data_IF_089271752917
#
_entry.id   IF_089271752917
#
_cell.length_a   1.000
_cell.length_b   1.000
_cell.length_c   1.000
_cell.angle_alpha   90.00
_cell.angle_beta   90.00
_cell.angle_gamma   90.00
#
_symmetry.space_group_name_H-M   'P 1'
#
loop_
_entity.id
_entity.type
_entity.pdbx_description
1 polymer ?
#
# COMPACT_ATOMS: atom_id res chain seq x y z
N UNK A 1 -11.50 -2.31 -24.84
CA UNK A 1 -10.27 -3.44 -24.28
C UNK A 1 -11.14 -3.53 -22.54
N UNK A 2 -11.34 -4.49 -21.84
CA UNK A 2 -11.82 -4.58 -20.53
C UNK A 2 -10.52 -3.89 -20.30
N UNK A 3 -10.72 -2.73 -18.94
CA UNK A 3 -9.89 -2.69 -17.79
C UNK A 3 -9.22 -3.73 -17.30
N UNK A 4 -8.08 -3.64 -16.84
CA UNK A 4 -7.23 -4.58 -15.97
C UNK A 4 -7.71 -3.94 -14.22
N UNK A 5 -7.69 -5.24 -13.54
CA UNK A 5 -7.65 -4.85 -12.22
C UNK A 5 -6.34 -4.72 -11.40
N UNK A 6 -5.81 -3.82 -10.70
CA UNK A 6 -4.56 -3.84 -10.27
C UNK A 6 -4.66 -3.30 -8.82
N UNK A 7 -3.98 -4.33 -7.63
CA UNK A 7 -3.99 -4.15 -6.14
C UNK A 7 -2.79 -3.66 -6.52
N UNK A 8 -2.75 -2.07 -5.31
CA UNK A 8 -1.54 -2.07 -4.38
C UNK A 8 -1.51 -2.14 -3.03
N UNK A 9 -0.47 -2.43 -2.66
CA UNK A 9 0.29 -2.66 -1.61
C UNK A 9 0.09 -1.31 -0.85
N UNK A 10 -0.05 -0.76 0.53
CA UNK A 10 0.39 0.72 1.12
C UNK A 10 2.13 0.69 1.33
N UNK A 11 2.22 -0.93 2.46
CA UNK A 11 3.50 -0.42 3.51
C UNK A 11 4.40 -0.58 2.15
N UNK A 12 5.52 0.18 2.23
CA UNK A 12 6.85 0.09 1.52
C UNK A 12 6.87 -0.04 0.11
N UNK A 13 5.05 0.34 -0.41
CA UNK A 13 4.67 0.24 -1.45
C UNK A 13 4.06 2.08 -2.06
N UNK A 14 3.23 1.99 -1.17
CA UNK A 14 2.76 3.60 -1.52
C UNK A 14 3.01 4.59 -0.33
N UNK A 15 3.27 4.28 1.02
CA UNK A 15 4.05 4.53 2.22
C UNK A 15 5.65 4.39 2.48
N UNK A 16 6.36 5.15 2.97
CA UNK A 16 7.64 4.55 3.22
C UNK A 16 7.68 4.31 4.40
N UNK A 17 7.52 2.90 5.66
CA UNK A 17 7.28 2.61 6.49
C UNK A 17 8.33 3.56 7.26
N UNK A 18 9.55 3.31 6.79
CA UNK A 18 10.78 4.07 7.70
C UNK A 18 10.14 5.49 7.57
N UNK A 19 9.61 6.14 7.35
CA UNK A 19 9.72 7.65 7.43
C UNK A 19 8.55 7.83 9.04
N UNK A 20 7.65 6.61 8.85
CA UNK A 20 7.05 6.80 9.89
C UNK A 20 7.46 6.55 11.13
N UNK A 21 8.57 5.59 11.18
CA UNK A 21 9.73 5.37 12.29
C UNK A 21 10.25 6.50 12.91
N UNK A 22 11.05 7.12 11.86
CA UNK A 22 11.56 8.62 11.93
C UNK A 22 10.90 9.83 12.31
N UNK A 23 9.50 9.65 12.27
CA UNK A 23 8.46 10.46 13.30
C UNK A 23 7.98 10.17 14.28
N UNK A 24 8.36 9.46 14.54
CA UNK A 24 8.00 8.41 16.17
C UNK A 24 8.43 9.09 17.29
N UNK A 25 8.13 9.05 18.36
CA UNK A 25 9.02 9.78 19.86
C UNK A 25 9.49 8.33 20.03
N UNK A 26 10.77 8.91 20.70
CA UNK A 26 11.97 7.89 20.73
C UNK A 26 11.12 7.04 22.09
N UNK A 27 10.53 7.35 23.00
CA UNK A 27 10.16 6.43 23.88
C UNK A 27 8.95 5.24 23.57
N UNK A 28 8.36 5.44 22.52
CA UNK A 28 7.40 4.81 21.56
C UNK A 28 8.21 3.66 21.15
N UNK A 29 9.54 3.95 20.66
CA UNK A 29 10.27 3.29 19.25
C UNK A 29 10.74 1.96 20.95
N UNK A 30 11.32 2.35 21.73
CA UNK A 30 11.54 1.49 22.84
C UNK A 30 10.65 0.62 23.09
N UNK A 31 9.62 1.22 23.90
CA UNK A 31 8.25 0.43 23.90
C UNK A 31 8.01 -0.85 23.21
N UNK A 32 8.13 -0.46 22.23
CA UNK A 32 7.50 -1.52 20.32
C UNK A 32 8.96 -1.97 19.79
N UNK A 33 9.90 -1.69 20.66
CA UNK A 33 11.19 -2.67 19.80
C UNK A 33 11.27 -3.67 19.33
N UNK A 34 11.09 -4.12 18.16
CA UNK A 34 10.97 -5.49 17.42
C UNK A 34 9.68 -5.53 16.89
N UNK A 35 8.83 -4.90 17.39
CA UNK A 35 7.43 -4.50 16.82
C UNK A 35 6.54 -3.44 16.53
N UNK A 36 7.28 -2.64 16.05
CA UNK A 36 7.25 -0.94 15.50
C UNK A 36 5.96 -0.87 14.96
N UNK A 37 5.54 -2.10 13.96
CA UNK A 37 4.24 -2.15 13.27
C UNK A 37 3.16 -2.13 14.53
N UNK A 38 3.17 -2.00 15.51
CA UNK A 38 2.03 -2.29 16.66
C UNK A 38 2.27 -0.89 17.34
N UNK A 39 2.89 0.11 16.87
CA UNK A 39 3.12 1.25 17.50
C UNK A 39 1.47 2.21 16.82
N UNK A 40 0.87 2.70 18.10
CA UNK A 40 -0.31 3.47 17.50
C UNK A 40 0.18 4.75 16.46
N UNK A 41 -0.66 4.92 15.85
CA UNK A 41 -0.92 6.37 14.75
C UNK A 41 0.58 6.02 13.83
N UNK A 42 1.47 4.98 13.75
CA UNK A 42 2.85 5.12 13.22
C UNK A 42 2.27 5.15 11.68
N UNK A 43 1.17 4.39 11.09
CA UNK A 43 0.63 4.36 9.77
C UNK A 43 0.42 5.87 9.45
N UNK A 44 -0.22 7.13 10.32
CA UNK A 44 -0.97 8.11 9.68
C UNK A 44 0.38 9.08 9.30
N UNK A 45 1.92 9.08 9.93
CA UNK A 45 2.54 9.47 9.75
C UNK A 45 3.86 9.47 8.32
N UNK A 46 3.69 8.25 7.92
CA UNK A 46 4.28 7.54 6.89
C UNK A 46 4.21 8.68 5.67
N UNK A 47 5.37 9.00 4.97
CA UNK A 47 5.37 10.12 3.64
C UNK A 47 4.85 8.84 2.67
N UNK A 48 4.45 9.37 1.35
CA UNK A 48 4.41 8.89 0.30
C UNK A 48 5.64 7.57 -0.38
N UNK A 49 5.88 7.00 -0.83
CA UNK A 49 6.73 6.27 -1.46
C UNK A 49 7.36 7.52 -2.49
N UNK A 50 8.55 7.33 -2.90
CA UNK A 50 9.34 8.21 -4.29
C UNK A 50 8.21 7.91 -5.44
N UNK A 51 8.06 8.58 -6.26
CA UNK A 51 6.88 8.28 -7.58
C UNK A 51 5.39 6.99 -7.00
N UNK A 52 5.57 7.13 -6.03
CA UNK A 52 3.99 6.57 -6.14
C UNK A 52 2.98 7.58 -6.63
N UNK A 53 2.44 8.47 -5.83
CA UNK A 53 1.05 9.13 -6.52
C UNK A 53 1.32 9.65 -7.57
N UNK A 54 2.47 10.55 -8.28
CA UNK A 54 2.04 10.56 -9.76
C UNK A 54 2.13 8.85 -10.74
N UNK A 55 2.75 7.76 -10.17
CA UNK A 55 2.01 6.78 -10.47
C UNK A 55 1.12 6.28 -10.91
N UNK A 56 0.49 6.59 -9.29
CA UNK A 56 -0.86 5.62 -9.26
C UNK A 56 -2.10 6.60 -10.34
N UNK A 57 -2.04 7.75 -10.71
CA UNK A 57 -2.46 8.82 -10.92
C UNK A 57 -2.22 8.21 -12.61
N UNK A 58 -1.48 7.88 -12.67
CA UNK A 58 -1.02 7.98 -14.35
C UNK A 58 -1.40 6.16 -14.94
N UNK A 59 -1.22 5.09 -13.88
CA UNK A 59 -1.70 3.77 -13.76
C UNK A 59 -3.41 4.14 -13.74
N UNK A 60 -4.21 4.88 -12.86
CA UNK A 60 -5.38 5.10 -12.86
C UNK A 60 -5.77 5.80 -14.05
N UNK A 61 -5.22 5.72 -15.41
CA UNK A 61 -5.89 6.55 -16.72
C UNK A 61 -5.90 4.98 -17.89
N UNK A 62 -5.53 4.14 -17.55
CA UNK A 62 -4.71 2.47 -17.86
C UNK A 62 -6.09 1.53 -16.91
N UNK A 63 -5.79 1.52 -15.77
CA UNK A 63 -6.37 0.43 -14.92
C UNK A 63 -7.35 0.80 -13.85
N UNK A 64 -8.25 -0.44 -13.63
CA UNK A 64 -9.51 -0.19 -12.44
C UNK A 64 -7.85 -0.34 -11.42
N UNK A 65 -7.64 0.53 -10.58
CA UNK A 65 -7.09 0.43 -9.30
C UNK A 65 -7.95 0.39 -8.00
N UNK A 66 -7.02 -0.55 -6.75
CA UNK A 66 -7.70 -0.72 -5.60
C UNK A 66 -6.39 -0.75 -4.63
N UNK A 67 -6.90 -0.14 -3.39
CA UNK A 67 -5.44 -0.61 -2.36
C UNK A 67 -5.80 -1.49 -1.65
N UNK A 68 -5.05 -2.67 -1.37
CA UNK A 68 -5.00 -3.52 -0.61
C UNK A 68 -4.03 -3.97 -0.18
N UNK A 69 -3.91 -3.49 1.40
CA UNK A 69 -3.50 -3.05 2.46
C UNK A 69 -3.62 -4.16 3.44
N UNK A 70 -2.76 -4.81 4.26
CA UNK A 70 -2.64 -5.49 5.72
C UNK A 70 -2.63 -4.41 6.55
N UNK A 71 -3.50 -4.38 7.71
CA UNK A 71 -3.41 -3.76 8.81
C UNK A 71 -2.94 -5.05 10.13
N UNK A 72 -1.81 -4.68 10.77
CA UNK A 72 -1.19 -5.59 11.68
C UNK A 72 -2.06 -6.23 13.25
N UNK A 73 -2.38 -6.81 13.33
CA UNK A 73 -3.24 -7.75 14.28
C UNK A 73 -3.59 -6.94 15.92
N UNK A 74 -2.24 -6.98 16.74
CA UNK A 74 -2.22 -6.46 17.35
C UNK A 74 -2.07 -4.21 17.61
N UNK A 75 -2.31 -3.90 16.52
CA UNK A 75 -2.30 -2.29 16.20
C UNK A 75 -3.89 -2.23 15.35
N UNK A 76 -4.84 -1.94 16.35
CA UNK A 76 -6.15 -1.31 16.26
C UNK A 76 -6.42 0.00 15.23
N UNK A 77 -5.50 0.72 15.57
CA UNK A 77 -5.28 2.24 14.73
C UNK A 77 -4.97 2.25 13.47
N UNK A 78 -3.88 1.26 13.10
CA UNK A 78 -3.37 1.02 12.02
C UNK A 78 -4.73 0.55 10.29
N UNK A 79 -5.95 0.61 11.23
CA UNK A 79 -7.33 0.29 10.19
C UNK A 79 -7.43 1.83 9.72
N UNK A 80 -7.23 3.11 10.96
CA UNK A 80 -7.94 4.60 10.83
C UNK A 80 -6.91 5.04 9.94
N UNK A 81 -5.46 4.71 10.67
CA UNK A 81 -4.39 5.10 9.95
C UNK A 81 -4.15 5.56 8.30
N UNK A 82 -4.70 4.30 7.95
CA UNK A 82 -4.52 3.82 6.45
C UNK A 82 -5.46 4.45 5.97
N UNK A 83 -7.08 4.64 6.45
CA UNK A 83 -7.90 5.16 5.43
C UNK A 83 -7.43 7.52 5.67
N UNK A 84 -7.22 7.38 6.76
CA UNK A 84 -6.97 9.09 6.91
C UNK A 84 -5.65 9.57 5.78
N UNK A 85 -4.84 8.58 5.81
CA UNK A 85 -3.39 8.74 4.60
C UNK A 85 -4.17 8.34 3.33
N UNK A 86 -4.89 7.79 2.74
CA UNK A 86 -5.89 7.80 1.74
C UNK A 86 -6.32 8.99 1.38
N UNK A 87 -7.59 9.56 2.62
CA UNK A 87 -7.99 10.77 2.34
C UNK A 87 -6.75 11.75 2.41
N UNK A 88 -5.78 12.30 2.82
CA UNK A 88 -4.95 12.96 2.69
C UNK A 88 -4.33 13.21 1.65
N UNK A 89 -3.93 11.66 0.72
CA UNK A 89 -2.94 11.99 0.08
C UNK A 89 -3.92 11.94 -1.81
N UNK A 90 -5.01 10.94 -1.80
CA UNK A 90 -5.83 11.07 -2.66
C UNK A 90 -7.37 11.80 -2.69
N UNK A 91 -7.58 12.13 -1.73
CA UNK A 91 -8.99 12.94 -1.25
C UNK A 91 -9.60 11.63 -0.96
N UNK A 92 -10.68 12.32 0.34
CA UNK A 92 -12.08 11.54 0.49
C UNK A 92 -13.44 11.61 -0.33
N UNK A 93 -13.71 12.43 -1.03
CA UNK A 93 -14.98 13.29 -2.09
C UNK A 93 -15.51 12.00 -3.17
N UNK A 94 -16.37 12.28 -3.03
CA UNK A 94 -17.06 10.99 -4.02
C UNK A 94 -16.31 10.56 -5.23
N UNK A 95 -15.52 11.41 -5.76
CA UNK A 95 -15.19 11.67 -6.61
C UNK A 95 -13.41 11.37 -7.21
N UNK A 96 -12.86 11.32 -5.55
CA UNK A 96 -11.69 10.94 -5.08
C UNK A 96 -11.50 9.38 -6.22
N UNK A 97 -10.50 9.23 -6.40
CA UNK A 97 -9.57 8.04 -7.00
C UNK A 97 -9.84 6.52 -6.29
N UNK A 98 -9.93 6.52 -4.96
CA UNK A 98 -9.79 5.75 -3.94
C UNK A 98 -10.89 5.60 -3.37
N UNK A 99 -12.07 6.60 -3.43
CA UNK A 99 -13.25 6.17 -3.04
C UNK A 99 -13.75 5.04 -3.21
N UNK A 100 -14.08 4.55 -1.47
CA UNK A 100 -14.56 3.15 -1.36
C UNK A 100 -13.59 1.91 -2.32
N UNK A 101 -12.57 2.07 -2.80
CA UNK A 101 -11.66 1.40 -3.05
C UNK A 101 -10.54 0.80 -2.32
N UNK A 102 -10.57 0.84 -1.17
CA UNK A 102 -9.09 0.75 0.19
C UNK A 102 -9.80 -0.68 0.73
N UNK A 103 -9.11 -1.83 0.42
CA UNK A 103 -9.83 -3.27 1.15
C UNK A 103 -8.57 -3.26 2.23
N UNK A 104 -8.83 -3.84 3.44
CA UNK A 104 -7.70 -4.03 4.50
C UNK A 104 -7.66 -5.54 4.61
N UNK A 105 -7.11 -6.06 4.06
CA UNK A 105 -7.14 -8.05 4.34
C UNK A 105 -5.52 -8.43 4.64
N UNK A 106 -5.86 -9.08 5.47
CA UNK A 106 -4.96 -10.63 5.87
C UNK A 106 -4.76 -11.78 5.11
N UNK A 107 -5.40 -11.61 3.83
CA UNK A 107 -5.37 -12.58 2.84
C UNK A 107 -5.57 -12.39 1.13
N UNK A 108 -4.33 -11.96 0.68
CA UNK A 108 -4.71 -11.06 -0.44
C UNK A 108 -5.00 -11.82 -1.52
N UNK A 109 -4.59 -13.16 -1.64
CA UNK A 109 -4.65 -14.25 -2.67
C UNK A 109 -6.30 -14.18 -2.70
N UNK A 110 -7.47 -14.23 -1.57
CA UNK A 110 -8.33 -13.87 -2.05
C UNK A 110 -9.23 -13.72 -2.40
N UNK A 111 -8.52 -12.01 -3.44
CA UNK A 111 -9.21 -11.09 -4.12
C UNK A 111 -8.64 -11.35 -5.33
N UNK A 112 -10.13 -11.27 -5.99
CA UNK A 112 -9.86 -11.69 -7.73
C UNK A 112 -9.34 -10.33 -8.19
N UNK A 113 -8.07 -10.64 -9.16
CA UNK A 113 -7.34 -9.40 -9.72
C UNK A 113 -6.24 -9.65 -10.99
N UNK A 114 -5.90 -8.80 -11.77
CA UNK A 114 -4.87 -9.07 -12.85
C UNK A 114 -3.50 -8.96 -12.28
N UNK A 115 -3.14 -8.29 -11.07
CA UNK A 115 -1.97 -7.77 -10.95
C UNK A 115 -2.28 -7.39 -9.15
N UNK A 116 -0.90 -7.43 -8.42
CA UNK A 116 -0.67 -7.19 -6.89
C UNK A 116 0.86 -6.43 -6.99
N UNK A 117 0.79 -5.69 -6.86
CA UNK A 117 1.89 -4.74 -6.66
C UNK A 117 2.08 -4.40 -4.73
N UNK A 118 2.95 -5.14 -4.37
CA UNK A 118 3.70 -5.40 -3.34
C UNK A 118 5.06 -6.06 -2.76
N UNK A 119 5.65 -5.47 -1.88
CA UNK A 119 6.96 -5.87 -1.63
C UNK A 119 7.55 -7.02 -0.80
N UNK A 120 6.45 -7.39 -0.45
CA UNK A 120 6.37 -8.94 0.24
C UNK A 120 5.37 -10.22 -0.14
N UNK A 121 5.88 -11.50 0.17
CA UNK A 121 5.55 -12.44 0.06
C UNK A 121 4.50 -12.78 0.62
N UNK A 122 4.51 -12.12 1.82
CA UNK A 122 3.34 -12.52 3.39
C UNK A 122 1.44 -12.41 2.75
N UNK A 123 1.38 -12.64 3.84
CA UNK A 123 -0.47 -12.11 3.41
C UNK A 123 -1.18 -13.23 2.36
N UNK A 124 -0.73 -14.06 2.00
CA UNK A 124 -1.07 -14.35 0.61
C UNK A 124 -0.61 -13.49 -0.95
N UNK A 125 0.40 -12.56 -0.80
CA UNK A 125 0.58 -12.20 -1.87
C UNK A 125 1.17 -13.12 -2.96
N UNK A 126 2.29 -13.90 -2.51
CA UNK A 126 2.78 -14.61 -3.47
C UNK A 126 2.12 -15.64 -4.03
N UNK A 127 0.59 -16.05 -3.46
CA UNK A 127 -0.36 -16.76 -3.61
C UNK A 127 -1.52 -16.57 -4.29
N UNK A 128 -1.33 -14.85 -4.92
CA UNK A 128 -2.43 -14.54 -5.80
C UNK A 128 -2.37 -14.96 -6.84
N UNK A 129 -3.60 -15.05 -7.19
CA UNK A 129 -3.57 -15.78 -8.83
C UNK A 129 -3.66 -14.91 -10.03
N UNK A 130 -3.58 -13.59 -9.68
CA UNK A 130 -3.06 -12.69 -10.70
C UNK A 130 -1.34 -12.46 -10.80
N UNK A 131 -1.01 -11.85 -11.31
CA UNK A 131 0.67 -11.18 -11.18
C UNK A 131 1.10 -10.49 -10.05
N UNK A 132 1.55 -11.29 -9.08
CA UNK A 132 2.62 -10.75 -8.20
C UNK A 132 3.64 -9.95 -8.61
N UNK A 133 3.68 -8.46 -8.87
CA UNK A 133 4.29 -7.65 -8.91
C UNK A 133 5.43 -7.58 -7.42
N UNK A 134 6.47 -8.20 -7.42
CA UNK A 134 7.27 -7.63 -6.59
C UNK A 134 8.24 -6.36 -6.45
N UNK A 135 7.32 -5.80 -5.46
CA UNK A 135 8.54 -3.91 -5.47
C UNK A 135 9.37 -4.39 -4.82
N UNK A 136 10.45 -3.24 -5.21
CA UNK A 136 11.60 -3.82 -4.45
C UNK A 136 12.51 -4.64 -4.92
N UNK A 137 12.15 -5.49 -5.88
CA UNK A 137 12.99 -6.60 -6.14
C UNK A 137 13.57 -6.09 -7.75
N UNK A 138 14.66 -6.76 -8.18
CA UNK A 138 15.79 -6.20 -9.19
C UNK A 138 14.75 -6.21 -10.22
N UNK A 139 13.88 -6.92 -10.36
CA UNK A 139 13.37 -6.53 -12.11
C UNK A 139 12.15 -5.35 -11.65
N UNK A 140 11.40 -4.85 -10.27
CA UNK A 140 10.67 -3.58 -10.28
C UNK A 140 11.35 -3.07 -9.28
N UNK A 141 11.99 -2.54 -8.96
CA UNK A 141 13.14 -1.68 -8.07
C UNK A 141 11.84 -0.68 -7.04
N UNK A 142 11.51 0.35 -8.25
CA UNK A 142 10.70 1.32 -8.12
C UNK A 142 9.49 1.75 -8.90
N UNK A 143 8.83 2.44 -8.75
CA UNK A 143 7.33 2.91 -9.10
C UNK A 143 7.39 3.04 -10.87
N UNK A 144 8.82 3.82 -10.86
CA UNK A 144 9.04 4.09 -12.80
C UNK A 144 8.87 2.83 -13.72
N UNK A 145 9.80 1.64 -12.79
CA UNK A 145 9.74 0.18 -13.29
C UNK A 145 8.68 -0.48 -13.74
N UNK A 146 7.30 -0.33 -12.60
CA UNK A 146 6.38 -0.87 -12.75
C UNK A 146 5.28 -0.14 -13.14
N UNK A 147 5.55 1.48 -13.43
CA UNK A 147 4.69 2.21 -14.05
C UNK A 147 4.66 1.66 -15.68
N UNK A 148 5.73 1.66 -16.07
CA UNK A 148 6.46 1.34 -17.86
C UNK A 148 6.04 -0.50 -17.99
N UNK A 149 6.12 -0.58 -17.12
CA UNK A 149 5.52 -1.99 -17.03
C UNK A 149 3.94 -2.68 -17.64
N UNK A 150 3.35 -1.73 -16.58
CA UNK A 150 1.80 -2.05 -16.96
C UNK A 150 1.47 -1.09 -17.43
N UNK A 151 1.66 0.05 -18.24
CA UNK A 151 1.89 1.08 -19.38
C UNK A 151 1.60 0.25 -21.10
#
# INVERSE_FOLDING_TARGET
MKRKIVYIDMDNVLVDFKSGIAKTEDHLLEQYAGRLDEVPGIFARMDPYPAAIESVYFLSKLHDLYILSTAPWLNPSAWIDKVEWVHKYFGKERNSLFYKRLIISHHKNLNAGDYLIDDRSNNGARDFQGEWIHFGSDRFPDWKTVTKYLS
#
